data_IF_961749219426
#
_entry.id   IF_961749219426
#
_cell.length_a   1.000
_cell.length_b   1.000
_cell.length_c   1.000
_cell.angle_alpha   90.00
_cell.angle_beta   90.00
_cell.angle_gamma   90.00
#
_symmetry.space_group_name_H-M   'P 1'
#
loop_
_entity.id
_entity.type
_entity.pdbx_description
1 polymer ?
#
# COMPACT_ATOMS: atom_id res chain seq x y z
N UNK A 1 -42.77 -60.83 -2.84
CA UNK A 1 -41.61 -60.89 -2.25
C UNK A 1 -40.90 -59.57 -2.14
N UNK A 2 -41.15 -58.95 -1.17
CA UNK A 2 -40.55 -58.63 -0.10
C UNK A 2 -39.62 -57.68 -0.32
N UNK A 3 -38.91 -56.28 -0.69
CA UNK A 3 -39.06 -55.79 1.34
C UNK A 3 -39.66 -54.08 1.43
N UNK A 4 -40.14 -54.21 2.55
CA UNK A 4 -40.74 -52.89 2.88
C UNK A 4 -39.69 -52.21 4.12
N UNK A 5 -40.18 -51.65 4.80
CA UNK A 5 -39.54 -51.13 5.91
C UNK A 5 -38.00 -49.90 6.15
N UNK A 6 -38.24 -48.73 6.26
CA UNK A 6 -38.63 -47.77 7.42
C UNK A 6 -38.17 -47.15 8.23
N UNK A 7 -37.93 -45.83 8.28
CA UNK A 7 -37.55 -45.29 9.62
C UNK A 7 -36.43 -45.20 11.05
N UNK A 8 -35.68 -44.02 11.13
CA UNK A 8 -35.08 -43.79 11.91
C UNK A 8 -34.87 -42.34 12.35
N UNK A 9 -35.83 -41.71 12.73
CA UNK A 9 -35.44 -40.46 13.10
C UNK A 9 -34.87 -40.51 14.80
N UNK A 10 -33.62 -39.25 14.95
CA UNK A 10 -33.13 -39.28 16.55
C UNK A 10 -32.13 -38.36 16.50
N UNK A 11 -32.34 -37.68 17.70
CA UNK A 11 -31.99 -36.36 17.81
C UNK A 11 -30.50 -35.98 18.42
N UNK A 12 -30.09 -34.86 18.55
CA UNK A 12 -29.08 -33.99 19.12
C UNK A 12 -28.81 -34.35 20.34
N UNK A 13 -27.13 -34.70 21.21
CA UNK A 13 -26.93 -34.46 22.85
C UNK A 13 -25.96 -33.20 22.67
N UNK A 14 -25.47 -32.72 23.24
CA UNK A 14 -24.44 -31.32 23.53
C UNK A 14 -23.47 -31.80 25.03
N UNK A 15 -22.29 -31.37 25.48
CA UNK A 15 -21.91 -31.18 26.15
C UNK A 15 -19.95 -31.67 25.98
N UNK A 16 -18.91 -31.37 26.31
CA UNK A 16 -18.68 -30.46 27.99
C UNK A 16 -17.70 -29.51 27.39
N UNK A 17 -17.67 -28.67 27.67
CA UNK A 17 -17.68 -27.91 29.56
C UNK A 17 -16.27 -28.19 29.78
N UNK A 18 -15.45 -27.31 30.10
CA UNK A 18 -14.23 -26.98 31.06
C UNK A 18 -13.25 -25.91 30.58
N UNK A 19 -13.37 -24.74 31.13
CA UNK A 19 -12.51 -23.89 31.81
C UNK A 19 -11.16 -23.58 31.18
N UNK A 20 -10.70 -22.33 30.84
CA UNK A 20 -8.74 -21.81 31.94
C UNK A 20 -9.66 -20.49 32.02
N UNK A 21 -9.99 -19.96 33.08
CA UNK A 21 -9.49 -18.47 33.35
C UNK A 21 -8.30 -18.36 34.02
N UNK A 22 -7.88 -17.19 34.58
CA UNK A 22 -7.17 -16.34 34.18
C UNK A 22 -5.96 -16.48 35.80
N UNK A 23 -4.80 -15.76 35.02
CA UNK A 23 -3.66 -15.35 35.67
C UNK A 23 -3.17 -14.13 35.68
N UNK A 24 -3.19 -13.47 35.91
CA UNK A 24 -2.91 -12.24 36.67
C UNK A 24 -1.83 -12.17 38.09
N UNK A 25 -1.20 -12.07 38.96
CA UNK A 25 -1.06 -10.46 38.78
C UNK A 25 0.66 -10.17 38.89
N UNK A 26 1.27 -8.93 39.20
CA UNK A 26 2.56 -8.86 39.17
C UNK A 26 2.85 -6.87 39.35
N UNK A 27 2.54 -6.30 40.61
CA UNK A 27 2.78 -4.69 40.04
C UNK A 27 4.20 -4.26 40.56
N UNK A 28 4.44 -2.84 39.93
CA UNK A 28 5.26 -2.34 40.78
C UNK A 28 7.02 -2.06 40.28
N UNK A 29 7.21 -1.14 39.27
CA UNK A 29 8.20 -0.58 40.32
C UNK A 29 7.72 1.31 39.27
N UNK A 30 7.97 1.82 40.19
CA UNK A 30 8.18 3.42 40.32
C UNK A 30 9.47 4.13 39.93
N UNK A 31 10.12 4.47 39.37
CA UNK A 31 11.45 5.48 39.67
C UNK A 31 10.61 7.04 38.80
N UNK A 32 10.60 8.04 39.66
CA UNK A 32 10.98 9.33 38.98
C UNK A 32 12.59 9.75 39.82
N UNK A 33 13.25 10.45 39.00
CA UNK A 33 14.29 11.22 39.54
C UNK A 33 14.50 12.57 38.75
N UNK A 34 14.55 13.78 39.02
CA UNK A 34 14.73 14.88 38.25
C UNK A 34 16.07 15.91 37.96
N UNK A 35 16.70 16.30 36.77
CA UNK A 35 17.41 17.34 36.64
C UNK A 35 18.99 16.95 37.19
N UNK A 36 19.66 17.76 36.82
CA UNK A 36 19.76 18.78 36.51
C UNK A 36 20.57 19.92 35.12
N UNK A 37 20.47 20.38 34.76
CA UNK A 37 21.46 21.12 33.07
C UNK A 37 22.88 21.84 33.90
N UNK A 38 23.96 22.16 32.37
CA UNK A 38 24.04 22.99 32.57
C UNK A 38 24.63 23.94 31.12
N UNK A 39 24.57 25.37 31.16
CA UNK A 39 25.37 25.85 30.32
C UNK A 39 26.47 25.86 29.49
N UNK A 40 26.62 26.08 28.44
CA UNK A 40 27.89 27.29 28.02
C UNK A 40 28.02 26.59 25.95
N UNK A 41 27.64 27.63 25.45
CA UNK A 41 28.40 29.15 25.27
C UNK A 41 29.36 28.78 24.35
N UNK A 42 29.24 29.42 22.75
CA UNK A 42 29.77 29.95 21.56
C UNK A 42 29.08 30.96 21.07
N UNK A 43 29.52 32.38 20.95
CA UNK A 43 30.72 32.26 20.83
C UNK A 43 30.79 33.57 19.63
N UNK A 44 30.51 34.51 19.19
CA UNK A 44 30.42 35.93 18.74
C UNK A 44 31.45 35.34 17.41
N UNK A 45 31.13 35.32 15.90
CA UNK A 45 32.39 36.61 15.48
C UNK A 45 31.49 36.82 14.10
N UNK A 46 31.82 38.08 14.07
CA UNK A 46 31.48 39.17 13.00
C UNK A 46 31.67 39.35 11.40
N UNK A 47 31.33 40.03 10.75
CA UNK A 47 30.62 40.11 9.78
C UNK A 47 31.78 40.35 8.03
N UNK A 48 31.43 39.22 7.45
CA UNK A 48 31.77 39.78 6.10
C UNK A 48 31.19 40.28 4.95
N UNK A 49 31.26 41.40 4.03
CA UNK A 49 30.96 42.42 2.83
C UNK A 49 31.13 41.73 1.95
N UNK A 50 30.08 41.80 1.08
CA UNK A 50 30.43 42.57 -0.33
C UNK A 50 29.62 41.93 -1.62
N UNK A 51 28.79 42.65 -1.74
CA UNK A 51 28.40 42.59 -3.25
C UNK A 51 28.81 41.68 -4.59
N UNK A 52 27.80 41.37 -5.19
CA UNK A 52 27.29 41.92 -6.65
C UNK A 52 26.56 41.43 -7.30
N UNK A 53 24.90 41.78 -7.85
CA UNK A 53 24.53 41.35 -8.98
C UNK A 53 25.22 41.48 -10.22
N UNK A 54 25.23 40.91 -11.31
CA UNK A 54 25.64 40.86 -12.44
C UNK A 54 24.80 39.99 -12.96
N UNK A 55 24.13 40.95 -14.56
CA UNK A 55 23.18 40.98 -15.20
C UNK A 55 23.09 39.89 -16.53
N UNK A 56 21.39 39.23 -16.44
CA UNK A 56 21.05 37.88 -17.81
C UNK A 56 21.63 38.09 -18.97
N UNK A 57 22.51 37.28 -19.48
CA UNK A 57 22.92 37.57 -20.76
C UNK A 57 21.71 36.85 -21.50
N UNK A 58 20.55 37.26 -22.66
CA UNK A 58 20.24 36.48 -23.20
C UNK A 58 21.25 35.52 -24.59
N UNK A 59 20.40 34.12 -24.54
CA UNK A 59 20.89 33.19 -25.54
C UNK A 59 19.87 32.34 -25.78
N UNK A 60 19.27 33.03 -26.99
CA UNK A 60 18.20 31.93 -28.00
C UNK A 60 19.27 31.56 -28.56
N UNK A 61 19.03 29.97 -28.33
CA UNK A 61 19.20 28.87 -29.40
C UNK A 61 18.08 27.73 -29.25
N UNK A 62 17.76 28.28 -30.35
CA UNK A 62 16.50 27.06 -31.19
C UNK A 62 17.35 25.95 -31.22
N UNK A 63 17.01 24.75 -30.26
CA UNK A 63 17.43 23.31 -30.53
C UNK A 63 15.76 22.48 -30.42
N UNK A 64 15.47 22.40 -31.89
CA UNK A 64 14.52 21.22 -32.09
C UNK A 64 14.67 20.55 -31.51
N UNK A 65 13.39 20.18 -30.47
CA UNK A 65 13.39 19.11 -29.76
C UNK A 65 13.68 17.06 -30.43
N UNK A 66 15.14 16.58 -30.47
CA UNK A 66 15.16 15.49 -30.97
C UNK A 66 14.55 14.39 -29.71
N UNK A 67 12.88 14.16 -30.47
CA UNK A 67 12.37 13.17 -29.63
C UNK A 67 13.96 12.62 -28.76
N UNK A 68 14.17 11.74 -27.62
CA UNK A 68 15.05 11.04 -27.00
C UNK A 68 14.18 9.89 -27.24
N UNK A 69 14.33 8.74 -28.46
CA UNK A 69 14.24 7.95 -28.23
C UNK A 69 13.59 6.57 -27.25
N UNK A 70 12.71 6.33 -26.56
CA UNK A 70 12.09 5.81 -25.21
C UNK A 70 12.90 4.70 -25.13
N UNK A 71 13.51 4.66 -24.80
CA UNK A 71 13.85 3.35 -24.03
C UNK A 71 13.29 2.06 -23.20
N UNK A 72 12.27 2.36 -23.67
CA UNK A 72 11.59 1.22 -23.40
C UNK A 72 10.74 0.01 -24.49
N UNK A 73 10.34 -1.00 -24.21
CA UNK A 73 9.63 -1.34 -25.58
C UNK A 73 8.47 -0.62 -26.02
N UNK A 74 8.33 -1.61 -27.21
CA UNK A 74 7.50 -0.61 -28.29
C UNK A 74 5.92 -1.20 -27.66
N UNK A 75 5.07 -0.07 -27.75
CA UNK A 75 3.88 0.47 -27.30
C UNK A 75 2.85 -0.16 -28.35
N UNK A 76 2.02 -0.65 -28.13
CA UNK A 76 0.54 -0.31 -28.96
C UNK A 76 0.01 0.83 -29.13
N UNK A 77 -0.47 1.31 -30.49
CA UNK A 77 -1.29 2.01 -30.91
C UNK A 77 -2.15 3.23 -29.22
N UNK A 78 -2.95 2.02 -29.36
CA UNK A 78 -3.89 2.48 -27.85
C UNK A 78 -2.85 2.50 -26.71
N UNK A 79 -1.85 2.12 -26.43
CA UNK A 79 -1.08 2.20 -25.10
C UNK A 79 -1.31 1.01 -24.24
N UNK A 80 -2.60 0.55 -24.15
CA UNK A 80 -2.63 -0.35 -23.81
C UNK A 80 -1.82 -1.26 -23.05
N UNK A 81 -0.70 -2.28 -23.99
CA UNK A 81 0.14 -3.27 -24.38
C UNK A 81 1.68 -2.97 -24.32
N UNK A 82 2.53 -3.49 -24.36
CA UNK A 82 4.42 -3.29 -24.27
C UNK A 82 4.16 -4.70 -25.44
N UNK A 83 5.25 -4.48 -26.23
CA UNK A 83 5.53 -5.45 -27.52
C UNK A 83 6.69 -5.73 -26.82
N UNK A 84 7.02 -7.32 -26.41
CA UNK A 84 8.09 -7.89 -26.23
C UNK A 84 8.52 -9.38 -26.66
N UNK A 85 9.86 -9.21 -27.73
CA UNK A 85 10.05 -10.57 -28.80
C UNK A 85 8.43 -11.05 -29.39
N UNK A 86 7.59 -9.97 -29.79
CA UNK A 86 6.33 -10.12 -30.43
C UNK A 86 5.08 -10.70 -29.61
N UNK A 87 5.50 -10.48 -28.67
CA UNK A 87 4.18 -10.98 -27.49
C UNK A 87 3.60 -9.78 -26.65
N UNK A 88 2.59 -9.10 -26.80
CA UNK A 88 1.76 -8.11 -26.19
C UNK A 88 1.59 -8.62 -25.09
N UNK A 89 2.33 -7.25 -23.72
CA UNK A 89 1.86 -7.68 -22.68
C UNK A 89 0.96 -6.34 -21.90
N UNK A 90 0.23 -6.80 -20.98
CA UNK A 90 -0.13 -5.53 -20.69
C UNK A 90 0.16 -4.38 -20.06
N UNK A 91 0.38 -3.06 -20.48
CA UNK A 91 1.29 -2.05 -19.97
C UNK A 91 0.52 -1.59 -18.67
N UNK A 92 1.23 -0.47 -18.41
CA UNK A 92 1.22 -0.29 -16.63
C UNK A 92 0.48 0.91 -17.14
N UNK A 93 -0.65 0.91 -16.43
CA UNK A 93 -1.88 2.00 -16.13
C UNK A 93 -1.42 3.83 -15.85
N UNK A 94 -1.90 4.00 -17.32
CA UNK A 94 -1.24 5.65 -17.40
C UNK A 94 -2.04 6.58 -16.48
N UNK A 95 -2.98 6.50 -16.22
CA UNK A 95 -3.68 6.93 -15.28
C UNK A 95 -2.92 7.36 -14.00
N UNK A 96 -2.14 6.41 -13.24
CA UNK A 96 -1.75 6.52 -12.13
C UNK A 96 -0.59 7.20 -12.05
N UNK A 97 -0.64 8.80 -11.32
CA UNK A 97 0.18 9.47 -10.70
C UNK A 97 1.47 9.24 -10.41
N UNK A 98 2.84 9.87 -11.86
CA UNK A 98 4.59 9.00 -11.37
C UNK A 98 5.07 8.27 -10.03
N UNK A 99 4.46 9.75 -8.61
CA UNK A 99 4.86 9.23 -7.54
C UNK A 99 4.49 7.69 -7.01
N UNK A 100 2.91 7.45 -7.34
CA UNK A 100 2.68 5.78 -6.79
C UNK A 100 2.86 5.33 -7.93
N UNK A 101 3.49 5.64 -8.70
CA UNK A 101 4.18 4.31 -10.25
C UNK A 101 5.05 4.08 -9.71
N UNK A 102 6.11 5.01 -8.58
CA UNK A 102 7.78 4.92 -8.84
C UNK A 102 7.60 3.99 -7.41
N UNK A 103 6.73 3.83 -6.20
CA UNK A 103 6.09 3.48 -5.30
C UNK A 103 6.44 1.90 -5.24
N UNK A 104 5.02 1.72 -6.85
CA UNK A 104 4.70 0.32 -7.13
C UNK A 104 5.56 -0.45 -7.46
N UNK A 105 6.37 0.36 -8.26
CA UNK A 105 8.12 -0.73 -9.24
C UNK A 105 9.06 -0.60 -8.03
N UNK A 106 9.14 0.05 -7.48
CA UNK A 106 10.26 0.07 -6.22
C UNK A 106 9.60 -1.55 -5.42
N UNK A 107 8.19 -1.29 -5.26
CA UNK A 107 7.73 -2.74 -4.61
C UNK A 107 8.02 -3.71 -5.39
N UNK A 108 7.50 -3.90 -6.12
CA UNK A 108 7.50 -4.72 -7.45
C UNK A 108 9.02 -5.42 -7.64
N UNK A 109 9.73 -4.57 -7.69
CA UNK A 109 11.55 -4.51 -8.03
C UNK A 109 11.75 -5.57 -6.62
N UNK A 110 11.78 -4.84 -5.30
CA UNK A 110 11.75 -5.96 -3.91
C UNK A 110 11.52 -7.06 -4.22
N UNK A 111 9.90 -7.18 -4.44
CA UNK A 111 9.41 -8.97 -4.50
C UNK A 111 9.70 -9.34 -5.17
N UNK A 112 10.27 -9.13 -6.47
CA UNK A 112 11.00 -9.73 -7.68
C UNK A 112 12.22 -10.51 -7.40
N UNK A 113 13.15 -9.66 -6.17
CA UNK A 113 14.51 -9.78 -5.73
C UNK A 113 13.94 -11.03 -4.50
N UNK A 114 12.80 -10.62 -3.60
CA UNK A 114 12.93 -11.50 -2.49
C UNK A 114 12.64 -12.89 -3.34
N UNK A 115 11.66 -13.47 -4.74
CA UNK A 115 11.62 -14.38 -5.56
C UNK A 115 13.07 -14.77 -5.54
N UNK A 116 13.95 -14.32 -6.08
CA UNK A 116 15.18 -15.39 -6.66
C UNK A 116 15.98 -15.65 -5.02
N UNK A 117 15.58 -15.03 -3.59
CA UNK A 117 16.13 -15.67 -2.68
C UNK A 117 14.60 -16.26 -2.12
N UNK A 118 13.82 -17.17 -3.02
CA UNK A 118 13.47 -18.05 -2.39
C UNK A 118 11.80 -17.80 -0.96
N UNK A 119 11.79 -15.95 -0.76
CA UNK A 119 10.74 -16.05 0.24
C UNK A 119 9.44 -16.48 0.04
N UNK A 120 8.98 -16.94 0.86
CA UNK A 120 7.24 -17.55 0.90
C UNK A 120 6.22 -16.79 0.25
N UNK A 121 6.37 -15.33 0.97
CA UNK A 121 5.48 -14.43 0.23
C UNK A 121 5.84 -13.38 -1.11
N UNK A 122 6.88 -13.53 -1.53
CA UNK A 122 7.34 -12.53 -2.55
C UNK A 122 6.65 -12.85 -4.11
N UNK A 123 5.83 -14.41 -4.29
CA UNK A 123 5.09 -14.43 -5.09
C UNK A 123 3.22 -13.77 -5.11
N UNK A 124 3.21 -13.48 -3.59
CA UNK A 124 1.97 -13.08 -4.00
C UNK A 124 2.09 -11.37 -3.74
N UNK A 125 3.16 -11.28 -3.25
CA UNK A 125 3.78 -9.77 -3.80
C UNK A 125 3.59 -8.65 -4.97
N UNK A 126 4.65 -9.67 -5.96
CA UNK A 126 4.77 -9.65 -7.13
C UNK A 126 2.98 -9.34 -7.91
N UNK A 127 2.13 -10.44 -7.09
CA UNK A 127 1.06 -10.25 -7.78
C UNK A 127 -0.05 -8.89 -7.46
N UNK A 128 -0.02 -8.45 -6.09
CA UNK A 128 -0.31 -7.25 -5.69
C UNK A 128 0.34 -6.63 -6.59
N UNK A 129 1.56 -6.27 -6.46
CA UNK A 129 2.13 -5.16 -7.15
C UNK A 129 1.80 -4.64 -8.63
N UNK A 130 1.74 -5.92 -9.41
CA UNK A 130 1.07 -5.90 -10.61
C UNK A 130 -0.27 -5.58 -10.82
N UNK A 131 -1.21 -6.19 -9.83
CA UNK A 131 -2.33 -5.84 -9.94
C UNK A 131 -2.61 -4.19 -9.65
N UNK A 132 -2.24 -3.65 -8.48
CA UNK A 132 -2.15 -2.21 -8.72
C UNK A 132 -1.68 -1.13 -9.70
N UNK A 133 -0.56 -1.88 -10.84
CA UNK A 133 0.07 -1.28 -11.47
C UNK A 133 -0.73 -1.11 -13.24
N UNK A 134 -1.68 -2.27 -12.59
CA UNK A 134 -3.21 -2.45 -14.24
C UNK A 134 -2.29 -3.43 -14.83
N UNK A 135 -1.17 -4.36 -14.61
CA UNK A 135 -0.65 -5.17 -15.12
C UNK A 135 -0.97 -6.42 -15.37
N UNK A 136 -2.31 -6.41 -13.99
CA UNK A 136 -3.01 -8.13 -13.87
C UNK A 136 -4.15 -7.55 -13.05
N UNK A 137 -5.24 -8.59 -13.68
CA UNK A 137 -6.43 -8.16 -12.82
C UNK A 137 -7.06 -7.96 -14.22
N UNK A 138 -8.50 -6.74 -13.93
CA UNK A 138 -8.73 -6.65 -15.13
C UNK A 138 -8.36 -5.38 -15.75
N UNK A 139 -8.59 -5.05 -17.10
CA UNK A 139 -7.95 -4.20 -17.91
C UNK A 139 -8.58 -2.69 -17.43
N UNK A 140 -7.70 -1.94 -17.43
CA UNK A 140 -7.42 -0.58 -16.86
C UNK A 140 -8.23 0.08 -17.95
N UNK A 141 -8.26 0.09 -19.43
CA UNK A 141 -9.36 0.63 -20.06
C UNK A 141 -10.56 0.59 -20.73
N UNK A 142 -11.15 -0.29 -19.60
CA UNK A 142 -12.75 -0.95 -19.55
C UNK A 142 -12.46 -0.37 -18.20
N UNK A 143 -14.23 -0.23 -18.06
CA UNK A 143 -14.83 -0.13 -16.87
C UNK A 143 -14.84 -1.20 -15.76
N UNK A 144 -14.85 -0.71 -14.95
CA UNK A 144 -14.18 -2.14 -13.65
C UNK A 144 -15.33 -2.67 -13.63
N UNK A 145 -15.85 -3.96 -13.02
CA UNK A 145 -16.52 -4.23 -12.34
C UNK A 145 -16.04 -4.02 -10.64
N UNK A 146 -17.33 -4.05 -10.12
CA UNK A 146 -17.16 -3.55 -8.34
C UNK A 146 -16.00 -4.55 -7.62
N UNK A 147 -16.39 -5.77 -8.28
CA UNK A 147 -15.41 -6.61 -7.48
C UNK A 147 -13.97 -6.97 -8.03
N UNK A 148 -13.54 -6.27 -9.36
CA UNK A 148 -12.11 -5.78 -9.81
C UNK A 148 -11.58 -4.74 -9.29
N UNK A 149 -12.52 -3.83 -8.73
CA UNK A 149 -12.30 -2.32 -8.32
C UNK A 149 -11.43 -2.52 -7.32
N UNK A 150 -12.60 -3.37 -5.85
CA UNK A 150 -12.23 -4.07 -5.14
C UNK A 150 -11.11 -4.90 -4.42
N UNK A 151 -10.64 -5.72 -5.78
CA UNK A 151 -9.21 -6.45 -5.97
C UNK A 151 -8.20 -5.38 -5.90
N UNK A 152 -8.06 -4.74 -6.81
CA UNK A 152 -7.22 -3.39 -7.20
C UNK A 152 -6.67 -2.31 -6.23
N UNK A 153 -8.27 -1.99 -5.60
CA UNK A 153 -7.67 -1.33 -4.07
C UNK A 153 -6.78 -2.12 -3.08
N UNK A 154 -7.24 -3.02 -2.38
CA UNK A 154 -6.51 -4.32 -1.42
C UNK A 154 -5.30 -4.33 -1.82
N UNK A 155 -4.75 -5.13 -3.07
CA UNK A 155 -3.71 -4.96 -3.92
C UNK A 155 -3.36 -3.66 -3.72
N UNK A 156 -3.40 -2.58 -4.24
CA UNK A 156 -3.05 -1.52 -3.70
C UNK A 156 -2.20 -1.06 -2.33
N UNK A 157 -3.15 -0.85 -1.49
CA UNK A 157 -3.19 -1.41 -0.24
C UNK A 157 -2.04 -1.90 0.34
N UNK A 158 -2.04 -3.43 0.07
CA UNK A 158 -0.65 -3.61 0.35
C UNK A 158 0.58 -3.92 -0.07
N UNK A 159 0.44 -3.51 -1.44
CA UNK A 159 1.81 -3.13 -2.18
C UNK A 159 2.57 -1.76 -1.55
N UNK A 160 1.51 -0.54 -1.60
CA UNK A 160 1.73 0.85 -0.53
C UNK A 160 2.60 0.43 0.88
N UNK A 161 1.57 -0.14 1.72
CA UNK A 161 2.42 -0.57 2.92
C UNK A 161 3.72 -1.62 3.09
N UNK A 162 3.83 -2.35 2.33
CA UNK A 162 5.10 -3.33 1.90
C UNK A 162 5.90 -2.45 1.62
N UNK A 163 5.62 -1.17 0.42
CA UNK A 163 7.14 -0.53 0.07
C UNK A 163 7.07 0.63 1.14
N UNK A 164 6.61 0.62 1.73
CA UNK A 164 6.58 1.67 2.84
C UNK A 164 7.31 1.45 4.12
N UNK A 165 7.05 -0.08 4.42
CA UNK A 165 8.06 -0.71 5.31
C UNK A 165 8.11 -0.25 6.72
N UNK A 166 6.38 -0.31 7.29
CA UNK A 166 5.97 -0.34 8.53
C UNK A 166 5.55 1.10 8.46
N UNK A 167 6.02 2.26 7.72
CA UNK A 167 4.80 3.45 7.53
C UNK A 167 3.35 3.28 7.34
N UNK A 168 2.67 4.22 7.61
CA UNK A 168 1.20 4.55 7.57
C UNK A 168 0.87 4.90 6.03
N UNK A 169 -0.18 4.65 5.40
CA UNK A 169 -0.68 5.50 3.95
C UNK A 169 -1.89 5.93 4.60
N UNK A 170 -3.09 6.63 3.84
CA UNK A 170 -3.88 6.81 4.21
C UNK A 170 -4.92 6.69 2.94
N UNK A 171 -6.53 6.23 2.62
CA UNK A 171 -6.91 5.86 1.84
C UNK A 171 -7.00 7.11 0.11
N UNK A 172 -6.73 8.16 0.69
CA UNK A 172 -6.49 9.23 -0.55
C UNK A 172 -4.99 9.11 -1.27
N UNK A 173 -4.06 7.86 -1.06
CA UNK A 173 -3.19 7.11 -1.21
C UNK A 173 -3.78 6.52 -2.54
N UNK A 174 -4.36 5.60 -2.13
CA UNK A 174 -5.05 4.63 -2.85
C UNK A 174 -6.01 5.02 -3.78
N UNK A 175 -6.93 6.02 -3.58
CA UNK A 175 -7.47 6.82 -4.73
C UNK A 175 -6.78 7.27 -5.49
N UNK A 176 -5.77 8.40 -5.32
CA UNK A 176 -5.47 9.02 -5.90
C UNK A 176 -4.37 7.92 -6.74
N UNK A 177 -3.89 6.81 -6.24
CA UNK A 177 -3.31 5.97 -7.30
C UNK A 177 -4.35 5.21 -8.55
N UNK A 178 -6.12 5.10 -8.10
CA UNK A 178 -7.15 4.55 -9.22
C UNK A 178 -7.54 4.88 -9.75
N UNK A 179 -8.01 6.34 -8.97
CA UNK A 179 -9.51 7.03 -9.56
C UNK A 179 -9.10 8.57 -11.06
N UNK A 180 -7.50 8.66 -10.91
CA UNK A 180 -7.68 9.77 -11.69
C UNK A 180 -8.03 11.19 -11.12
N UNK A 181 -9.57 12.24 -12.13
CA UNK A 181 -9.84 12.86 -12.01
C UNK A 181 -10.79 12.80 -10.76
N UNK A 182 -11.42 12.21 -10.80
CA UNK A 182 -12.51 11.81 -10.04
C UNK A 182 -12.23 10.21 -8.66
N UNK A 183 -10.74 10.30 -8.33
CA UNK A 183 -10.45 10.03 -6.97
C UNK A 183 -11.47 10.01 -5.80
N UNK A 184 -12.14 10.79 -5.78
CA UNK A 184 -12.84 11.13 -4.78
C UNK A 184 -13.70 10.48 -4.31
N UNK A 185 -14.29 9.58 -5.47
CA UNK A 185 -15.42 9.04 -5.37
C UNK A 185 -15.54 7.53 -5.07
N UNK A 186 -14.03 7.51 -5.36
CA UNK A 186 -13.83 6.38 -4.20
C UNK A 186 -13.87 5.59 -2.94
N UNK A 187 -13.88 6.99 -1.95
CA UNK A 187 -13.44 7.08 -1.14
C UNK A 187 -14.40 6.39 -0.07
N UNK A 188 -15.58 5.71 -0.04
CA UNK A 188 -16.41 5.05 0.42
C UNK A 188 -15.81 3.98 0.77
N UNK A 189 -15.79 3.32 -0.87
CA UNK A 189 -15.51 1.80 -1.45
C UNK A 189 -14.38 1.81 -1.25
N UNK A 190 -13.13 2.50 -0.69
CA UNK A 190 -11.92 2.44 -0.37
C UNK A 190 -11.77 2.26 1.19
N UNK A 191 -12.46 2.49 2.33
CA UNK A 191 -13.02 2.44 3.25
C UNK A 191 -13.80 1.53 4.07
N UNK A 192 -14.43 1.09 3.18
CA UNK A 192 -15.06 -0.62 3.01
C UNK A 192 -13.93 -1.70 2.90
N UNK A 193 -12.99 -1.29 2.00
CA UNK A 193 -12.26 -2.46 1.89
C UNK A 193 -10.88 -2.16 2.74
N UNK A 194 -10.98 -1.47 3.24
CA UNK A 194 -9.66 -1.26 4.20
C UNK A 194 -10.77 -1.75 5.90
N UNK A 195 -11.74 -1.42 5.70
CA UNK A 195 -12.91 -2.02 6.74
C UNK A 195 -12.44 -3.78 6.93
N UNK A 196 -12.86 -4.37 6.10
CA UNK A 196 -12.81 -6.02 5.87
C UNK A 196 -11.33 -6.56 5.92
N UNK A 197 -10.30 -5.46 5.15
CA UNK A 197 -9.04 -6.15 5.07
C UNK A 197 -8.57 -6.08 7.03
N UNK A 198 -8.73 -4.68 7.36
CA UNK A 198 -9.00 -5.15 9.40
C UNK A 198 -9.75 -5.84 10.00
N UNK A 199 -10.62 -6.19 9.67
CA UNK A 199 -11.23 -7.39 10.03
C UNK A 199 -10.50 -9.19 9.97
N UNK A 200 -9.83 -8.95 8.64
CA UNK A 200 -8.93 -10.45 8.93
C UNK A 200 -7.74 -9.34 9.32
N UNK A 201 -6.79 -8.71 9.78
CA UNK A 201 -5.83 -8.34 10.66
C UNK A 201 -4.45 -7.98 9.90
N UNK A 202 -5.44 -7.80 8.15
CA UNK A 202 -3.84 -7.31 7.48
C UNK A 202 -4.00 -5.74 7.23
N UNK A 203 -4.32 -5.24 8.09
CA UNK A 203 -4.16 -3.49 8.15
C UNK A 203 -4.85 -3.22 9.77
N UNK A 204 -4.22 -2.45 10.42
CA UNK A 204 -4.85 -1.89 11.43
C UNK A 204 -5.04 -0.10 11.09
N UNK A 205 -6.69 0.23 10.78
CA UNK A 205 -6.67 1.40 10.96
C UNK A 205 -6.95 2.23 12.34
N UNK A 206 -6.00 3.41 12.04
CA UNK A 206 -6.04 4.65 13.20
C UNK A 206 -6.45 6.00 12.94
N UNK A 207 -6.90 6.55 13.97
CA UNK A 207 -7.20 8.07 13.89
C UNK A 207 -6.71 8.41 15.39
N UNK A 208 -5.76 9.79 14.78
CA UNK A 208 -5.26 10.40 16.37
C UNK A 208 -4.66 9.46 17.15
N UNK A 209 -4.04 8.38 16.79
CA UNK A 209 -3.47 6.92 17.17
C UNK A 209 -4.26 6.22 18.16
N UNK A 210 -6.07 6.30 17.63
CA UNK A 210 -6.44 5.50 18.14
C UNK A 210 -7.12 4.38 17.24
N UNK A 211 -7.37 3.25 17.29
CA UNK A 211 -7.55 2.17 16.60
C UNK A 211 -9.58 2.69 15.91
N UNK A 212 -9.62 2.57 14.71
CA UNK A 212 -11.38 3.07 14.00
C UNK A 212 -11.72 2.30 13.28
N UNK A 213 -13.58 1.83 13.47
CA UNK A 213 -13.98 1.59 12.06
C UNK A 213 -13.67 2.23 10.96
N UNK A 214 -13.42 2.38 9.75
CA UNK A 214 -12.89 3.37 8.51
C UNK A 214 -14.03 3.86 8.38
N UNK A 215 -15.30 2.54 8.15
CA UNK A 215 -16.57 3.28 7.60
C UNK A 215 -17.42 3.85 7.94
N UNK A 216 -17.42 4.71 9.80
CA UNK A 216 -17.39 5.09 10.61
C UNK A 216 -17.17 6.11 10.56
N UNK A 217 -15.56 6.37 11.05
CA UNK A 217 -14.93 7.42 11.16
C UNK A 217 -14.63 8.44 10.50
N UNK A 218 -15.03 9.53 11.08
CA UNK A 218 -15.12 11.07 10.08
C UNK A 218 -13.68 11.72 9.95
N UNK A 219 -13.11 12.11 9.12
CA UNK A 219 -12.02 12.59 8.76
C UNK A 219 -11.04 11.79 8.39
N UNK A 220 -9.86 11.99 8.73
CA UNK A 220 -8.27 11.45 8.18
C UNK A 220 -8.38 10.30 8.89
N UNK A 221 -8.06 9.02 8.42
CA UNK A 221 -7.55 8.00 9.12
C UNK A 221 -6.20 7.26 8.38
N UNK A 222 -5.46 6.48 8.92
CA UNK A 222 -4.59 6.53 8.68
C UNK A 222 -4.30 4.92 8.20
N UNK A 223 -4.06 4.03 7.63
CA UNK A 223 -3.76 2.57 7.67
C UNK A 223 -2.51 2.22 7.89
N UNK A 224 -2.10 1.51 8.74
CA UNK A 224 -1.14 0.72 8.63
C UNK A 224 -0.78 -0.62 8.80
N UNK A 225 0.52 -1.15 8.46
CA UNK A 225 0.45 -2.86 8.43
C UNK A 225 -0.47 -3.62 9.51
N UNK A 226 -1.52 -3.81 9.47
CA UNK A 226 -2.13 -5.50 10.63
C UNK A 226 -0.81 -6.08 10.64
N UNK A 227 -1.33 -6.98 12.00
CA UNK A 227 -0.34 -8.37 12.27
C UNK A 227 -0.10 -9.56 11.33
N UNK A 228 -1.24 -9.46 10.94
CA UNK A 228 -1.31 -10.43 9.87
C UNK A 228 -1.08 -10.24 8.31
N UNK A 229 -0.20 -9.21 8.47
CA UNK A 229 -0.20 -8.26 6.79
C UNK A 229 1.09 -9.24 6.42
N UNK A 230 1.13 -10.30 5.49
CA UNK A 230 2.28 -11.27 5.07
C UNK A 230 3.01 -10.54 4.13
N UNK A 231 4.25 -10.66 4.04
CA UNK A 231 5.45 -10.28 3.26
C UNK A 231 5.82 -9.09 3.55
N UNK A 232 5.93 -8.12 4.60
CA UNK A 232 6.40 -7.29 5.08
C UNK A 232 7.99 -7.36 4.61
N UNK A 233 8.75 -6.53 4.25
CA UNK A 233 10.02 -6.39 3.92
C UNK A 233 10.46 -6.12 5.57
N UNK A 234 11.55 -6.83 5.94
CA UNK A 234 12.65 -7.01 7.15
C UNK A 234 12.59 -5.66 7.59
N UNK A 235 12.94 -4.89 8.84
CA UNK A 235 12.85 -3.43 8.83
C UNK A 235 14.24 -2.93 8.26
N UNK A 236 14.23 -2.10 7.35
CA UNK A 236 15.71 -1.31 7.44
C UNK A 236 16.79 -1.82 5.85
N UNK A 237 15.89 -2.64 4.91
CA UNK A 237 16.33 -2.73 3.91
C UNK A 237 16.43 -1.46 2.89
#
# INVERSE_FOLDING_TARGET
MSTDKARGNGPAEPGEDSANGPAEPGEDRSNGSAGPGKDRGNGSVEPGQGRRNGPAGQGENGQEGGAAASSGPERTPDGHHIVVKGRKWRATDTGIPETFRKELVAELMSARRAVKSRDEHARDRVQDAKVALGERGEPWWEEPTEDGLRAREAATIRALLRHRAGKTICPSDVARTLGGEHWRDLMPQIRDVAGEMAGVGEVTVTQKGETVDPCTARGPIRLAPGPDLAGMPADGE
#
